data_IF_833926518075
#
_entry.id   IF_833926518075
#
_cell.length_a   1.000
_cell.length_b   1.000
_cell.length_c   1.000
_cell.angle_alpha   90.00
_cell.angle_beta   90.00
_cell.angle_gamma   90.00
#
_symmetry.space_group_name_H-M   'P 1'
#
loop_
_entity.id
_entity.type
_entity.pdbx_description
1 polymer ?
#
# COMPACT_ATOMS: atom_id res chain seq x y z
N UNK A 1 3.76 -8.09 18.54
CA UNK A 1 3.89 -8.32 17.96
C UNK A 1 5.14 -8.33 16.64
N UNK A 2 5.84 -8.79 16.68
CA UNK A 2 7.10 -8.11 15.12
C UNK A 2 6.61 -8.42 13.67
N UNK A 3 6.75 -7.32 12.59
CA UNK A 3 6.58 -7.62 11.16
C UNK A 3 6.49 -9.46 10.83
N UNK A 4 7.53 -9.85 11.24
CA UNK A 4 7.57 -10.95 11.08
C UNK A 4 6.99 -11.94 11.25
N UNK A 5 6.27 -11.60 12.80
CA UNK A 5 5.60 -12.68 13.56
C UNK A 5 4.03 -12.35 12.40
N UNK A 6 3.81 -11.26 12.13
CA UNK A 6 2.21 -11.24 11.38
C UNK A 6 2.33 -11.74 9.99
N UNK A 7 3.52 -12.14 9.43
CA UNK A 7 3.66 -12.72 8.39
C UNK A 7 3.81 -14.34 8.33
N UNK A 8 4.23 -14.57 9.67
CA UNK A 8 4.22 -16.30 10.20
C UNK A 8 3.44 -16.40 10.24
N UNK A 9 2.42 -16.13 11.51
CA UNK A 9 1.03 -16.72 11.99
C UNK A 9 0.07 -16.58 10.75
N UNK A 10 0.59 -16.12 9.76
CA UNK A 10 -0.59 -16.24 8.81
C UNK A 10 0.11 -17.65 7.60
N UNK A 11 1.22 -17.87 7.18
CA UNK A 11 1.45 -18.94 6.48
C UNK A 11 1.10 -20.27 7.09
N UNK A 12 1.27 -20.34 8.65
CA UNK A 12 0.62 -21.31 9.34
C UNK A 12 -0.68 -21.70 9.14
N UNK A 13 -1.95 -20.45 8.96
CA UNK A 13 -3.26 -20.33 8.61
C UNK A 13 -3.62 -20.66 7.49
N UNK A 14 -2.79 -20.19 6.55
CA UNK A 14 -2.95 -20.69 4.98
C UNK A 14 -2.62 -22.04 4.75
N UNK A 15 -1.28 -22.94 5.43
CA UNK A 15 -1.45 -24.04 5.34
C UNK A 15 -2.82 -25.01 5.90
N UNK A 16 -3.41 -24.27 6.87
CA UNK A 16 -4.57 -25.11 7.08
C UNK A 16 -5.62 -24.72 6.41
N UNK A 17 -6.04 -23.74 5.87
CA UNK A 17 -6.82 -23.62 5.39
C UNK A 17 -6.99 -24.46 3.74
N UNK A 18 -5.88 -24.39 3.34
CA UNK A 18 -5.52 -25.57 2.15
C UNK A 18 -5.73 -26.52 2.04
N UNK A 19 -5.10 -27.28 3.65
CA UNK A 19 -5.62 -28.81 4.28
C UNK A 19 -6.96 -28.91 4.51
N UNK A 20 -8.11 -27.75 4.83
CA UNK A 20 -9.38 -28.19 4.87
C UNK A 20 -10.10 -28.00 3.51
N UNK A 21 -9.42 -27.73 2.54
CA UNK A 21 -10.30 -27.49 1.14
C UNK A 21 -10.29 -29.04 0.52
N UNK A 22 -8.99 -30.01 0.65
CA UNK A 22 -9.14 -31.21 -0.15
C UNK A 22 -9.82 -32.11 1.24
N UNK A 23 -11.12 -32.26 0.63
CA UNK A 23 -12.23 -33.44 0.85
C UNK A 23 -12.58 -34.23 -0.10
N UNK A 24 -12.25 -35.51 -0.49
CA UNK A 24 -13.33 -35.75 -1.26
C UNK A 24 -14.56 -35.93 -1.36
N UNK A 25 -15.23 -35.39 -2.49
CA UNK A 25 -17.00 -35.37 -2.65
C UNK A 25 -16.93 -37.04 -3.08
N UNK A 26 -17.31 -38.07 -2.00
CA UNK A 26 -17.90 -39.39 -2.57
C UNK A 26 -19.42 -38.98 -2.37
N UNK A 27 -20.25 -39.68 -3.60
CA UNK A 27 -21.43 -39.11 -3.55
C UNK A 27 -22.56 -40.25 -3.12
N UNK A 28 -24.12 -39.65 -2.57
CA UNK A 28 -25.15 -40.38 -3.05
C UNK A 28 -26.12 -39.46 -3.42
N UNK A 29 -27.13 -40.37 -3.92
CA UNK A 29 -28.34 -39.76 -4.91
C UNK A 29 -29.60 -40.32 -3.96
N UNK A 30 -30.85 -39.11 -4.18
CA UNK A 30 -32.10 -39.78 -4.01
C UNK A 30 -33.24 -39.46 -2.78
N UNK A 31 -34.27 -38.57 -3.35
CA UNK A 31 -35.46 -38.94 -3.28
C UNK A 31 -36.35 -38.64 -2.60
N UNK A 32 -36.93 -37.09 -2.82
CA UNK A 32 -38.55 -37.30 -2.50
C UNK A 32 -39.23 -36.58 -1.34
N UNK A 33 -39.87 -35.01 -2.20
CA UNK A 33 -41.30 -34.70 -2.05
C UNK A 33 -41.22 -34.56 -0.16
N UNK A 34 -41.94 -33.04 0.44
CA UNK A 34 -42.97 -32.86 0.74
C UNK A 34 -43.24 -31.52 0.73
N UNK A 35 -44.10 -30.32 0.42
CA UNK A 35 -44.46 -28.94 1.08
C UNK A 35 -45.75 -29.25 1.85
N UNK A 36 -46.57 -28.57 2.54
CA UNK A 36 -46.73 -27.03 2.21
C UNK A 36 -46.77 -25.79 3.46
N UNK A 37 -47.06 -25.24 3.38
CA UNK A 37 -47.81 -23.97 3.99
C UNK A 37 -46.89 -23.01 5.06
N UNK A 38 -47.29 -21.61 5.12
CA UNK A 38 -48.12 -20.78 5.47
C UNK A 38 -48.21 -19.73 5.16
N UNK A 39 -49.34 -18.29 4.99
CA UNK A 39 -49.37 -17.20 4.13
C UNK A 39 -48.75 -16.50 5.40
N UNK A 40 -47.98 -15.00 5.49
CA UNK A 40 -48.78 -13.74 5.11
C UNK A 40 -48.35 -12.97 4.36
N UNK A 41 -49.48 -11.78 3.54
CA UNK A 41 -49.75 -10.55 3.29
C UNK A 41 -49.31 -9.76 3.88
N UNK A 42 -48.39 -7.90 3.27
CA UNK A 42 -48.81 -6.97 3.58
C UNK A 42 -48.04 -6.15 2.31
N UNK A 43 -49.02 -5.20 1.81
CA UNK A 43 -48.76 -4.17 0.32
C UNK A 43 -48.35 -2.94 0.79
N UNK A 44 -47.43 -2.49 0.25
CA UNK A 44 -47.54 -1.06 0.22
C UNK A 44 -47.16 -0.33 -1.22
N UNK A 45 -47.72 0.10 -1.97
CA UNK A 45 -47.58 1.04 -3.17
C UNK A 45 -47.06 2.26 -2.70
N UNK A 46 -46.32 3.07 -3.45
CA UNK A 46 -46.11 4.53 -3.58
C UNK A 46 -45.63 4.47 -5.13
N UNK A 47 -46.19 5.75 -5.86
CA UNK A 47 -45.76 5.98 -7.56
C UNK A 47 -45.12 6.88 -7.40
N UNK A 48 -44.65 6.77 -8.86
CA UNK A 48 -44.28 7.97 -9.97
C UNK A 48 -42.48 8.53 -9.88
N UNK A 49 -41.79 7.68 -10.35
CA UNK A 49 -41.19 8.82 -12.01
C UNK A 49 -40.77 10.00 -11.27
N UNK A 50 -39.61 10.64 -11.26
CA UNK A 50 -39.15 11.51 -11.96
C UNK A 50 -37.47 11.36 -12.75
N UNK A 51 -37.23 11.48 -13.76
CA UNK A 51 -36.63 11.75 -14.72
C UNK A 51 -35.12 13.02 -14.21
N UNK A 52 -34.60 12.83 -13.89
CA UNK A 52 -32.87 13.49 -15.10
C UNK A 52 -31.83 13.24 -14.89
N UNK A 53 -30.80 13.24 -15.22
CA UNK A 53 -29.10 13.59 -15.18
C UNK A 53 -28.04 12.82 -14.44
N UNK A 54 -27.80 11.71 -15.55
CA UNK A 54 -26.68 11.21 -15.14
C UNK A 54 -25.90 12.05 -14.93
N UNK A 55 -25.00 11.68 -14.22
CA UNK A 55 -23.03 12.29 -14.07
C UNK A 55 -22.49 11.35 -13.99
N UNK A 56 -21.79 10.87 -15.40
CA UNK A 56 -21.05 9.42 -14.93
C UNK A 56 -19.86 9.79 -14.07
N UNK A 57 -19.51 9.16 -13.01
CA UNK A 57 -18.52 9.00 -11.84
C UNK A 57 -17.25 8.36 -12.67
N UNK A 58 -16.59 8.95 -12.92
CA UNK A 58 -15.66 8.50 -14.08
C UNK A 58 -14.64 7.21 -13.62
N UNK A 59 -15.17 5.68 -13.99
CA UNK A 59 -15.03 4.63 -13.07
C UNK A 59 -13.34 4.84 -13.58
N UNK A 60 -12.87 4.07 -12.09
CA UNK A 60 -11.46 3.71 -11.73
C UNK A 60 -11.15 2.76 -12.75
N UNK A 61 -10.27 2.39 -13.66
CA UNK A 61 -9.82 2.02 -14.94
C UNK A 61 -9.56 0.14 -14.20
N UNK A 62 -11.24 -0.47 -14.94
CA UNK A 62 -10.82 -1.88 -14.47
C UNK A 62 -10.28 -2.35 -15.57
N UNK A 63 -8.96 -3.34 -14.37
CA UNK A 63 -7.90 -3.92 -14.92
C UNK A 63 -8.31 -4.52 -16.23
N UNK A 64 -7.29 -3.92 -17.31
CA UNK A 64 -6.85 -4.83 -18.17
C UNK A 64 -6.25 -6.00 -17.43
N UNK A 65 -6.48 -7.11 -17.97
CA UNK A 65 -5.56 -8.33 -16.77
C UNK A 65 -4.15 -8.78 -17.93
N UNK A 66 -3.58 -7.79 -17.47
CA UNK A 66 -2.10 -7.90 -17.95
C UNK A 66 -1.08 -9.24 -16.74
N UNK A 67 -1.03 -10.74 -17.18
CA UNK A 67 -1.07 -11.48 -16.27
C UNK A 67 0.37 -11.56 -15.70
N UNK A 68 0.20 -10.89 -14.64
CA UNK A 68 0.82 -11.25 -13.40
C UNK A 68 0.76 -12.20 -12.61
N UNK A 69 2.29 -13.19 -12.94
CA UNK A 69 2.47 -14.40 -12.51
C UNK A 69 1.88 -14.94 -11.45
N UNK A 70 0.87 -15.68 -11.48
CA UNK A 70 -0.10 -16.42 -10.58
C UNK A 70 1.02 -17.10 -9.13
N UNK A 71 2.16 -17.33 -9.69
CA UNK A 71 3.10 -18.10 -8.75
C UNK A 71 4.07 -17.44 -8.66
N UNK A 72 4.55 -17.37 -6.92
CA UNK A 72 6.01 -16.78 -6.53
C UNK A 72 7.39 -17.98 -7.70
N UNK A 73 7.85 -17.36 -8.61
CA UNK A 73 8.82 -17.40 -9.16
C UNK A 73 10.36 -17.35 -7.91
N UNK A 74 10.57 -18.48 -7.42
CA UNK A 74 12.76 -17.75 -7.21
C UNK A 74 13.03 -16.56 -7.77
N UNK A 75 13.38 -15.92 -7.09
CA UNK A 75 14.14 -14.58 -7.53
C UNK A 75 13.08 -13.72 -8.42
N UNK A 76 11.49 -13.98 -7.69
CA UNK A 76 11.15 -12.51 -7.88
C UNK A 76 11.35 -11.42 -7.34
N UNK A 77 10.81 -10.37 -7.47
CA UNK A 77 10.78 -9.12 -6.22
C UNK A 77 9.66 -9.16 -4.98
N UNK A 78 10.24 -8.81 -3.90
CA UNK A 78 9.01 -8.93 -3.08
C UNK A 78 9.07 -7.41 -2.84
N UNK A 79 8.29 -6.39 -2.92
CA UNK A 79 8.26 -4.83 -2.93
C UNK A 79 7.58 -4.89 -1.23
N UNK A 80 8.54 -4.01 -0.58
CA UNK A 80 8.27 -3.15 0.72
C UNK A 80 7.65 -2.12 0.24
N UNK A 81 6.48 -1.59 0.31
CA UNK A 81 6.06 -0.20 0.08
C UNK A 81 5.70 0.62 1.44
N UNK A 82 6.90 1.44 1.83
CA UNK A 82 6.61 1.91 2.93
C UNK A 82 6.51 3.28 2.59
N UNK A 83 5.51 3.75 3.44
CA UNK A 83 5.38 5.48 3.82
C UNK A 83 6.14 6.26 5.18
N UNK A 84 6.33 6.99 5.08
CA UNK A 84 7.42 7.67 5.62
C UNK A 84 6.13 9.61 6.53
N UNK A 85 6.35 9.65 7.51
CA UNK A 85 5.09 10.77 8.15
C UNK A 85 5.43 10.12 9.23
N UNK A 86 4.57 11.90 10.11
CA UNK A 86 4.49 11.87 11.58
C UNK A 86 3.44 11.20 11.90
N UNK A 87 3.57 10.98 13.28
CA UNK A 87 2.27 9.87 14.24
C UNK A 87 1.19 10.30 14.05
N UNK A 88 -0.35 9.70 13.77
CA UNK A 88 -1.61 9.86 14.00
C UNK A 88 -2.00 9.71 15.29
N UNK A 89 -2.80 10.35 15.96
CA UNK A 89 -3.79 11.54 15.32
C UNK A 89 -3.19 12.59 14.64
N UNK A 90 -2.09 13.69 15.33
CA UNK A 90 -1.81 14.82 15.46
C UNK A 90 -1.25 15.00 13.75
N UNK A 91 -0.90 14.72 13.25
CA UNK A 91 -0.32 15.10 11.82
C UNK A 91 -0.96 14.55 11.17
N UNK A 92 -2.47 13.60 11.24
CA UNK A 92 -2.84 13.28 10.29
C UNK A 92 -3.56 13.92 9.26
N UNK A 93 -3.58 13.96 7.34
CA UNK A 93 -3.67 14.79 6.53
C UNK A 93 -2.57 15.99 6.22
N UNK A 94 -1.76 16.08 7.11
CA UNK A 94 -0.63 16.87 6.66
C UNK A 94 0.51 16.42 5.60
N UNK A 95 0.83 18.20 4.97
CA UNK A 95 1.80 17.61 3.56
C UNK A 95 2.55 16.43 3.56
N UNK A 96 3.39 16.01 5.10
CA UNK A 96 4.53 15.55 4.81
C UNK A 96 3.83 14.06 5.43
N UNK A 97 2.44 13.99 5.88
CA UNK A 97 1.88 12.63 5.70
C UNK A 97 1.31 12.14 4.31
N UNK A 98 1.34 12.79 3.11
CA UNK A 98 1.08 12.88 2.03
C UNK A 98 1.25 11.07 2.02
N UNK A 99 2.51 10.78 1.83
CA UNK A 99 3.00 8.97 1.81
C UNK A 99 2.29 8.10 2.75
N UNK A 100 1.65 8.44 4.10
CA UNK A 100 0.41 7.69 4.77
C UNK A 100 -0.58 7.75 3.77
N UNK A 101 -0.87 8.71 3.08
CA UNK A 101 -2.30 8.95 2.94
C UNK A 101 -2.41 8.00 1.15
N UNK A 102 -1.06 8.14 0.57
CA UNK A 102 -1.08 7.54 -0.76
C UNK A 102 -0.92 5.96 -0.42
N UNK A 103 -0.16 5.80 0.78
CA UNK A 103 -0.19 4.15 0.63
C UNK A 103 -1.39 3.24 1.32
N UNK A 104 -2.26 4.16 2.02
CA UNK A 104 -3.60 3.82 2.50
C UNK A 104 -4.40 3.67 0.65
N UNK A 105 -4.51 4.53 0.01
CA UNK A 105 -5.40 4.17 -0.85
C UNK A 105 -4.77 3.41 -1.86
N UNK A 106 -2.89 3.06 -2.09
CA UNK A 106 -2.72 1.65 -2.31
C UNK A 106 -3.47 0.93 -1.90
N UNK A 107 -3.23 0.59 -0.65
CA UNK A 107 -3.88 -0.76 -0.04
C UNK A 107 -5.15 -0.98 -0.26
N UNK A 108 -6.40 -0.13 -0.57
CA UNK A 108 -7.51 0.33 -0.45
C UNK A 108 -7.49 -0.39 -1.81
N UNK A 109 -6.68 0.51 -3.27
CA UNK A 109 -7.19 -0.48 -4.10
C UNK A 109 -6.55 -1.84 -4.64
N UNK A 110 -5.72 -2.54 -4.16
CA UNK A 110 -5.09 -3.70 -4.58
C UNK A 110 -5.97 -4.67 -3.42
N UNK A 111 -7.27 -4.26 -2.72
CA UNK A 111 -8.05 -5.52 -1.61
C UNK A 111 -7.16 -5.60 -0.43
N UNK A 112 -5.85 -4.92 0.44
CA UNK A 112 -5.55 -5.69 1.21
C UNK A 112 -6.00 -5.46 2.61
N UNK A 113 -5.75 -5.90 4.05
CA UNK A 113 -6.04 -6.10 4.90
C UNK A 113 -6.10 -5.16 5.59
N UNK A 114 -7.34 -4.80 6.45
CA UNK A 114 -6.63 -3.67 7.50
C UNK A 114 -5.35 -3.34 7.88
N UNK A 115 -5.09 -2.32 8.49
CA UNK A 115 -3.43 -2.07 9.26
C UNK A 115 -3.58 -2.65 10.87
N UNK A 116 -2.66 -3.87 10.77
CA UNK A 116 -1.92 -4.70 11.79
C UNK A 116 -1.26 -4.19 12.24
N UNK A 117 -1.13 -3.22 13.45
CA UNK A 117 -0.21 -2.52 14.68
C UNK A 117 0.69 -3.16 15.09
N UNK A 118 1.88 -2.56 15.08
CA UNK A 118 3.30 -3.40 15.99
C UNK A 118 3.08 -1.94 16.95
N UNK A 119 3.42 -1.81 17.88
CA UNK A 119 3.93 -0.76 19.00
C UNK A 119 4.78 -1.00 19.17
N UNK A 120 5.78 -2.40 19.15
CA UNK A 120 6.79 -2.19 19.82
C UNK A 120 7.75 -1.80 18.75
N UNK A 121 7.59 -1.76 17.02
CA UNK A 121 8.19 -1.35 16.10
C UNK A 121 7.66 -0.04 15.97
N UNK A 122 6.81 0.25 16.19
CA UNK A 122 6.26 1.75 15.87
C UNK A 122 5.94 1.97 14.74
N UNK A 123 5.15 1.09 13.84
CA UNK A 123 4.64 0.75 12.80
C UNK A 123 2.96 0.07 12.50
N UNK A 124 2.74 0.41 11.34
CA UNK A 124 1.43 -0.45 10.69
C UNK A 124 1.91 -1.07 9.31
N UNK A 125 1.36 -2.76 9.26
CA UNK A 125 2.02 -3.49 8.04
C UNK A 125 0.54 -3.54 7.67
N UNK A 126 0.28 -3.83 6.35
CA UNK A 126 -1.28 -4.46 5.75
C UNK A 126 -0.50 -5.36 4.98
N UNK A 127 -1.43 -6.49 4.78
CA UNK A 127 -0.85 -7.68 3.91
C UNK A 127 -2.06 -8.26 3.08
N UNK A 128 -2.05 -8.66 1.72
CA UNK A 128 -2.76 -9.64 0.80
C UNK A 128 -3.64 -10.35 1.42
N UNK A 129 -5.44 -9.96 1.17
CA UNK A 129 -6.27 -11.23 1.62
C UNK A 129 -6.50 -12.18 0.99
N UNK A 130 -6.70 -13.15 1.03
CA UNK A 130 -7.62 -14.07 0.42
C UNK A 130 -8.66 -13.36 -0.74
N UNK A 131 -9.17 -12.83 -0.27
CA UNK A 131 -10.79 -11.75 -1.23
C UNK A 131 -10.16 -11.06 -2.16
N UNK A 132 -9.10 -10.28 -1.94
CA UNK A 132 -8.21 -9.40 -2.86
C UNK A 132 -7.78 -9.91 -4.20
N UNK A 133 -8.17 -9.07 -5.52
CA UNK A 133 -7.84 -9.17 -6.85
C UNK A 133 -6.29 -9.82 -6.89
N UNK A 134 -5.48 -10.03 -5.97
CA UNK A 134 -3.97 -10.22 -6.06
C UNK A 134 -3.38 -11.40 -4.89
N UNK A 135 -4.23 -12.28 -3.98
CA UNK A 135 -3.72 -13.12 -2.98
C UNK A 135 -2.48 -13.24 -2.72
N UNK A 136 -1.54 -13.73 -4.33
CA UNK A 136 -0.36 -13.78 -3.91
C UNK A 136 0.46 -12.99 -4.51
N UNK A 137 0.36 -11.29 -3.91
CA UNK A 137 1.18 -10.70 -4.61
C UNK A 137 2.04 -10.36 -3.63
N UNK A 138 3.66 -10.28 -4.61
CA UNK A 138 4.84 -9.99 -3.47
C UNK A 138 4.85 -8.84 -2.76
N UNK A 139 4.15 -8.08 -2.62
CA UNK A 139 4.01 -6.68 -1.77
C UNK A 139 3.53 -6.46 -1.10
N UNK A 140 4.21 -5.94 0.43
CA UNK A 140 4.02 -5.56 1.89
C UNK A 140 3.38 -3.79 1.68
N UNK A 141 2.85 -3.74 2.18
CA UNK A 141 2.04 -1.96 2.83
C UNK A 141 3.09 -1.85 4.35
N UNK A 142 4.15 -1.00 4.49
CA UNK A 142 4.39 -0.65 5.90
C UNK A 142 4.33 1.02 6.08
N UNK A 143 3.35 1.38 6.85
CA UNK A 143 2.95 3.02 7.43
C UNK A 143 4.52 3.22 8.60
N UNK A 144 5.00 3.73 8.83
CA UNK A 144 5.79 4.34 9.71
C UNK A 144 4.98 5.14 10.76
N UNK A 145 5.38 4.51 11.73
CA UNK A 145 4.79 5.30 13.46
C UNK A 145 4.85 6.20 14.02
N UNK A 146 6.56 6.67 13.53
CA UNK A 146 7.63 6.91 14.28
C UNK A 146 7.86 8.85 13.06
N UNK A 147 8.39 9.74 14.31
CA UNK A 147 8.52 10.93 14.00
C UNK A 147 9.69 10.87 12.98
N UNK A 148 9.48 11.90 11.68
CA UNK A 148 9.66 11.99 10.78
C UNK A 148 10.93 12.03 10.48
N UNK A 149 11.56 12.65 11.05
CA UNK A 149 13.44 12.36 11.90
C UNK A 149 13.81 11.86 11.76
N UNK A 150 13.63 10.68 12.50
CA UNK A 150 14.06 9.20 13.15
C UNK A 150 13.08 8.20 12.68
N UNK A 151 12.59 8.08 11.29
CA UNK A 151 12.00 7.35 10.85
C UNK A 151 13.19 6.18 10.24
N UNK A 152 14.84 6.48 10.04
CA UNK A 152 15.66 5.43 9.86
C UNK A 152 15.11 4.24 10.50
N UNK A 153 15.91 4.31 11.84
CA UNK A 153 16.40 3.16 12.76
C UNK A 153 15.21 2.03 12.99
N UNK A 154 14.41 2.76 13.50
CA UNK A 154 12.72 1.68 13.09
C UNK A 154 12.71 0.95 12.35
N UNK A 155 12.89 1.88 10.72
CA UNK A 155 12.38 1.16 9.58
C UNK A 155 13.64 0.28 9.09
N UNK A 156 15.32 0.15 9.76
CA UNK A 156 15.92 -0.78 9.42
C UNK A 156 15.59 -1.86 10.17
N UNK A 157 15.75 -1.60 11.18
CA UNK A 157 15.50 -2.73 12.37
C UNK A 157 14.14 -3.41 11.32
N UNK A 158 12.86 -3.26 11.12
CA UNK A 158 11.94 -3.78 10.55
C UNK A 158 12.03 -4.70 8.98
N UNK A 159 12.97 -3.38 8.38
CA UNK A 159 13.76 -3.57 6.88
C UNK A 159 14.33 -5.28 6.93
N UNK A 160 15.37 -5.30 7.99
CA UNK A 160 16.21 -6.18 8.05
C UNK A 160 15.24 -8.25 8.21
N UNK A 161 14.45 -7.15 9.37
CA UNK A 161 13.49 -8.73 9.64
C UNK A 161 12.40 -9.21 8.43
N UNK A 162 12.22 -8.48 7.69
CA UNK A 162 11.55 -8.34 6.39
C UNK A 162 12.06 -9.26 5.35
N UNK A 163 13.68 -8.67 5.12
CA UNK A 163 14.81 -8.88 4.14
C UNK A 163 14.49 -9.95 4.53
N UNK A 164 15.26 -10.61 5.98
CA UNK A 164 15.67 -11.89 6.14
C UNK A 164 14.64 -13.23 6.03
N UNK A 165 13.17 -12.35 6.61
CA UNK A 165 11.99 -13.43 5.55
C UNK A 165 12.14 -13.97 3.99
N UNK A 166 11.42 -12.72 3.40
CA UNK A 166 11.73 -12.72 2.16
C UNK A 166 12.64 -13.51 1.36
N UNK A 167 13.48 -13.25 1.31
CA UNK A 167 14.79 -14.13 1.06
C UNK A 167 14.54 -15.61 1.44
N UNK A 168 14.26 -15.91 3.06
CA UNK A 168 14.03 -17.07 3.00
C UNK A 168 12.89 -18.22 2.20
N UNK A 169 12.09 -17.14 1.30
CA UNK A 169 11.22 -17.71 0.53
C UNK A 169 11.40 -17.35 -0.52
N UNK A 170 12.94 -17.37 -1.08
CA UNK A 170 13.55 -17.20 -2.43
C UNK A 170 13.02 -15.79 -3.09
N UNK A 171 12.43 -14.96 -2.47
CA UNK A 171 12.55 -13.36 -3.25
C UNK A 171 13.51 -12.93 -2.99
N UNK A 172 13.75 -11.86 -3.99
CA UNK A 172 14.63 -10.76 -3.86
C UNK A 172 13.63 -9.66 -3.17
N UNK A 173 14.25 -9.09 -1.86
CA UNK A 173 13.37 -8.12 -1.23
C UNK A 173 14.15 -6.30 -1.71
N UNK A 174 12.49 -5.85 -1.99
CA UNK A 174 13.15 -3.93 -2.71
C UNK A 174 12.26 -3.42 -1.86
N UNK A 175 13.51 -2.39 -1.09
CA UNK A 175 12.34 -0.93 -0.27
C UNK A 175 12.26 -0.38 -0.92
N UNK A 176 10.65 0.35 -1.04
CA UNK A 176 10.17 1.58 -2.02
C UNK A 176 9.67 2.35 -0.72
N UNK A 177 9.95 3.50 -0.62
CA UNK A 177 9.71 4.86 0.11
C UNK A 177 9.14 5.54 -0.44
N UNK A 178 7.71 5.85 0.60
CA UNK A 178 6.20 6.63 -0.56
C UNK A 178 6.86 8.23 0.51
N UNK A 179 7.19 9.17 -0.02
CA UNK A 179 7.24 10.60 0.40
C UNK A 179 6.73 10.95 0.00
N UNK A 180 6.75 12.76 0.41
CA UNK A 180 6.37 14.39 0.03
C UNK A 180 7.30 14.83 -0.76
N UNK A 181 7.10 15.53 -1.84
CA UNK A 181 8.04 16.24 -2.65
C UNK A 181 7.83 18.15 -3.13
N UNK A 182 8.33 18.25 -2.24
CA UNK A 182 8.51 19.81 -2.30
C UNK A 182 8.94 20.42 -3.68
N UNK A 183 9.82 20.27 -4.20
CA UNK A 183 10.00 20.42 -5.74
C UNK A 183 8.96 20.22 -6.74
N UNK A 184 8.11 19.92 -6.67
CA UNK A 184 6.77 18.71 -7.45
C UNK A 184 5.59 19.24 -7.55
N UNK A 185 4.88 19.96 -7.94
CA UNK A 185 3.19 20.45 -8.14
C UNK A 185 2.49 19.17 -7.86
N UNK A 186 1.79 19.56 -7.28
CA UNK A 186 0.64 18.47 -7.02
C UNK A 186 -0.32 18.04 -7.74
N UNK A 187 -0.42 16.24 -7.62
CA UNK A 187 -0.52 15.50 -9.17
C UNK A 187 0.71 15.14 -10.27
N UNK A 188 1.71 15.36 -9.04
CA UNK A 188 3.11 14.87 -10.18
C UNK A 188 3.75 14.06 -9.23
N UNK A 189 4.08 12.39 -9.92
CA UNK A 189 5.06 11.85 -8.81
C UNK A 189 5.72 11.55 -9.53
N UNK A 190 6.92 10.91 -9.23
CA UNK A 190 8.17 10.29 -9.63
C UNK A 190 9.04 9.23 -8.79
N UNK A 191 9.13 8.36 -9.65
CA UNK A 191 9.88 7.07 -9.44
C UNK A 191 11.71 7.28 -9.28
N UNK A 192 12.26 7.62 -8.41
CA UNK A 192 13.98 7.82 -8.21
C UNK A 192 14.54 6.37 -8.21
N UNK A 193 15.49 6.02 -8.83
CA UNK A 193 16.17 5.00 -8.29
C UNK A 193 17.81 5.93 -7.66
N UNK A 194 19.15 4.64 -7.25
CA UNK A 194 20.01 4.94 -6.29
C UNK A 194 20.13 6.23 -6.21
N UNK A 195 20.93 6.88 -5.43
CA UNK A 195 21.88 8.30 -5.01
C UNK A 195 20.75 9.32 -5.44
N UNK A 196 19.61 9.08 -5.38
CA UNK A 196 18.48 10.50 -5.21
C UNK A 196 18.52 11.79 -3.83
N UNK A 197 19.08 12.79 -4.45
CA UNK A 197 19.10 13.70 -3.55
C UNK A 197 18.08 14.10 -2.78
N UNK A 198 18.33 14.08 -0.77
CA UNK A 198 17.36 14.33 0.21
C UNK A 198 16.52 15.57 -0.30
N UNK A 199 17.23 16.73 -0.91
CA UNK A 199 16.65 17.69 -0.82
C UNK A 199 15.73 18.50 0.45
N UNK A 200 16.39 18.35 1.28
CA UNK A 200 16.23 18.66 2.49
C UNK A 200 14.95 17.82 3.49
N UNK A 201 14.63 16.56 2.52
CA UNK A 201 13.29 15.91 3.54
C UNK A 201 14.49 14.82 4.85
N UNK A 202 13.62 15.71 6.13
CA UNK A 202 14.48 14.83 7.03
C UNK A 202 13.90 13.31 7.25
N UNK A 203 13.28 12.83 6.99
CA UNK A 203 12.73 11.22 6.90
C UNK A 203 13.32 10.58 6.37
N UNK A 204 13.87 11.26 4.66
CA UNK A 204 14.90 10.50 3.52
C UNK A 204 16.48 10.74 4.18
N UNK A 205 16.85 11.82 5.15
CA UNK A 205 17.89 12.01 5.42
C UNK A 205 18.16 10.62 6.34
N UNK A 206 17.41 10.84 7.39
CA UNK A 206 17.23 9.78 8.45
C UNK A 206 17.17 8.38 8.40
N UNK A 207 16.81 8.22 7.19
CA UNK A 207 16.59 6.62 6.67
C UNK A 207 17.46 6.35 5.56
N UNK A 208 18.53 7.41 4.75
CA UNK A 208 19.63 7.30 4.46
C UNK A 208 20.81 7.05 5.41
N UNK A 209 20.97 7.66 6.20
CA UNK A 209 22.18 7.55 7.16
C UNK A 209 21.31 6.08 7.98
N UNK A 210 20.74 5.45 8.14
CA UNK A 210 20.70 4.16 8.61
C UNK A 210 21.02 3.21 7.71
N UNK A 211 20.55 2.91 6.33
CA UNK A 211 19.98 2.13 5.77
C UNK A 211 21.85 2.30 5.00
N UNK A 212 21.99 3.26 4.23
CA UNK A 212 23.14 3.67 3.08
C UNK A 212 21.98 4.55 2.12
N UNK A 213 22.89 5.12 1.04
CA UNK A 213 22.46 5.41 0.09
C UNK A 213 22.10 4.34 -1.17
N UNK A 214 21.05 4.17 -2.05
CA UNK A 214 20.88 3.39 -2.77
C UNK A 214 20.38 2.32 -2.41
N UNK A 215 20.45 1.89 -1.39
CA UNK A 215 19.63 0.60 -0.55
C UNK A 215 18.11 0.48 -0.73
N UNK A 216 17.21 1.74 -1.71
CA UNK A 216 16.06 1.97 -1.28
C UNK A 216 15.59 2.53 -2.67
N UNK A 217 14.54 2.54 -3.25
CA UNK A 217 13.62 3.25 -3.80
C UNK A 217 13.42 4.61 -3.33
N UNK A 218 12.51 5.41 -3.81
CA UNK A 218 11.90 6.84 -3.31
C UNK A 218 10.52 6.89 -4.73
N UNK A 219 9.40 6.80 -4.12
CA UNK A 219 8.00 7.30 -4.89
C UNK A 219 7.89 8.72 -4.15
N UNK A 220 8.49 10.02 -5.13
CA UNK A 220 8.03 11.07 -4.70
C UNK A 220 7.03 11.68 -4.85
N UNK A 221 6.02 12.15 -4.12
CA UNK A 221 5.03 12.95 -4.21
C UNK A 221 4.51 14.34 -3.89
N UNK A 222 4.01 15.10 -5.30
CA UNK A 222 3.90 16.31 -5.35
C UNK A 222 3.49 16.94 -4.28
N UNK A 223 3.49 18.06 -3.21
CA UNK A 223 2.92 18.58 -2.65
C UNK A 223 2.86 19.97 -2.90
N UNK A 224 3.54 20.25 -3.77
CA UNK A 224 4.53 21.96 -4.20
C UNK A 224 5.01 22.44 -3.25
N UNK A 225 5.37 24.02 -3.53
CA UNK A 225 6.61 24.39 -1.99
C UNK A 225 5.53 25.99 -1.78
N UNK A 226 5.83 26.13 -0.60
CA UNK A 226 5.79 27.71 -0.49
C UNK A 226 6.53 28.49 -0.99
N UNK A 227 5.78 29.94 -1.46
CA UNK A 227 6.96 30.97 -1.83
C UNK A 227 8.07 31.28 -1.13
N UNK A 228 7.73 30.85 0.08
CA UNK A 228 9.25 31.45 1.15
C UNK A 228 10.56 30.24 0.73
N UNK A 229 11.99 31.22 1.17
CA UNK A 229 12.72 29.76 0.65
C UNK A 229 13.32 30.23 2.13
N UNK A 230 12.60 30.66 3.57
CA UNK A 230 13.32 30.11 4.93
C UNK A 230 12.40 28.77 5.63
N UNK A 231 13.52 28.07 5.83
CA UNK A 231 13.94 26.84 6.40
C UNK A 231 12.40 26.47 7.37
N UNK A 232 12.31 27.72 7.96
CA UNK A 232 11.31 27.89 9.30
C UNK A 232 9.31 27.70 8.62
N UNK A 233 9.53 28.61 7.62
CA UNK A 233 8.12 28.56 6.75
C UNK A 233 8.50 27.46 5.74
N UNK A 234 9.32 26.55 5.23
CA UNK A 234 8.89 25.06 4.81
C UNK A 234 8.55 24.18 5.60
N UNK A 235 9.17 24.41 6.97
CA UNK A 235 8.83 23.27 7.97
C UNK A 235 7.32 23.57 8.48
N UNK A 236 6.74 24.75 8.42
CA UNK A 236 5.64 24.94 9.08
C UNK A 236 4.60 24.38 7.51
N UNK A 237 5.11 25.08 6.27
CA UNK A 237 4.19 24.75 5.44
C UNK A 237 4.09 23.25 5.48
N UNK A 238 4.97 22.51 5.48
CA UNK A 238 4.82 20.37 5.26
C UNK A 238 4.18 20.07 6.84
N UNK A 239 3.88 20.73 7.51
CA UNK A 239 3.04 20.29 8.61
C UNK A 239 1.07 20.59 8.67
N UNK A 240 1.22 21.69 7.77
CA UNK A 240 -0.03 22.25 7.59
C UNK A 240 -0.78 21.18 6.87
N UNK A 241 -2.19 21.12 7.25
CA UNK A 241 -3.03 20.34 6.08
C UNK A 241 -3.05 20.45 5.00
N UNK A 242 -3.27 19.36 4.24
CA UNK A 242 -3.08 19.70 2.61
C UNK A 242 -4.66 19.79 2.32
N UNK A 243 -4.90 20.51 1.79
CA UNK A 243 -5.85 20.88 1.33
C UNK A 243 -6.71 19.78 0.24
N UNK A 244 -8.12 19.32 0.42
CA UNK A 244 -8.70 18.07 0.20
C UNK A 244 -8.85 18.25 -1.33
N UNK A 245 -8.62 19.32 -1.99
CA UNK A 245 -8.90 18.94 -3.54
C UNK A 245 -7.37 19.02 -3.73
N UNK A 246 -6.39 19.10 -3.47
CA UNK A 246 -5.25 18.71 -3.61
C UNK A 246 -4.69 17.31 -3.37
N UNK A 247 -5.45 16.56 -2.03
CA UNK A 247 -5.87 14.94 -2.12
C UNK A 247 -6.53 14.20 -3.05
N UNK A 248 -7.66 14.93 -3.40
CA UNK A 248 -8.35 14.84 -4.77
C UNK A 248 -7.45 14.46 -6.01
N UNK A 249 -6.69 15.43 -6.12
CA UNK A 249 -5.91 15.46 -7.38
C UNK A 249 -4.72 14.31 -7.05
N UNK A 250 -3.92 14.03 -6.08
CA UNK A 250 -3.15 13.30 -5.52
C UNK A 250 -3.83 11.68 -5.78
N UNK A 251 -4.92 11.41 -5.64
CA UNK A 251 -5.88 10.06 -5.74
C UNK A 251 -5.82 10.39 -7.22
N UNK A 252 -6.76 10.94 -7.87
CA UNK A 252 -6.52 10.94 -9.38
C UNK A 252 -5.83 10.87 -10.23
N UNK A 253 -4.32 11.48 -10.07
CA UNK A 253 -3.23 11.33 -11.15
C UNK A 253 -2.41 10.99 -10.66
N UNK A 254 -2.21 10.89 -9.22
CA UNK A 254 -0.39 9.98 -8.29
C UNK A 254 -0.94 8.15 -8.44
N UNK A 255 -2.11 7.98 -7.75
CA UNK A 255 -2.18 6.95 -7.18
C UNK A 255 -1.97 5.72 -8.90
N UNK A 256 -2.66 6.13 -10.00
CA UNK A 256 -3.27 5.29 -11.07
C UNK A 256 -0.92 4.87 -11.75
N UNK A 257 -0.77 6.22 -11.84
CA UNK A 257 0.82 5.70 -12.27
C UNK A 257 1.67 5.33 -10.83
N UNK A 258 1.60 4.86 -9.73
CA UNK A 258 2.02 4.46 -8.62
C UNK A 258 1.56 3.01 -8.98
N UNK A 259 0.51 2.79 -9.24
CA UNK A 259 0.04 1.35 -9.38
C UNK A 259 1.23 0.84 -10.76
N UNK A 260 0.67 1.67 -11.67
CA UNK A 260 1.99 1.30 -13.04
C UNK A 260 3.60 1.37 -12.71
N UNK A 261 3.82 1.99 -11.86
CA UNK A 261 5.49 1.77 -11.09
C UNK A 261 5.87 0.07 -10.13
N UNK A 262 4.43 -0.03 -9.36
CA UNK A 262 4.16 -1.47 -8.70
C UNK A 262 4.49 -2.24 -9.61
N UNK A 263 3.37 -2.61 -10.72
CA UNK A 263 3.56 -3.78 -11.68
C UNK A 263 4.71 -3.61 -12.24
N UNK A 264 5.15 -2.45 -12.73
CA UNK A 264 6.81 -2.67 -13.44
C UNK A 264 7.88 -3.05 -12.65
N UNK A 265 7.63 -2.95 -11.26
CA UNK A 265 8.64 -3.45 -10.27
C UNK A 265 8.48 -4.99 -10.38
N UNK A 266 6.83 -5.32 -10.02
CA UNK A 266 6.65 -6.79 -10.15
C UNK A 266 7.37 -7.68 -10.74
N UNK A 267 7.64 -7.02 -12.28
CA UNK A 267 7.99 -7.66 -13.49
C UNK A 267 9.44 -7.45 -13.61
N UNK A 268 10.18 -6.97 -12.27
CA UNK A 268 11.87 -6.88 -12.52
C UNK A 268 12.25 -5.28 -12.98
N UNK A 269 11.02 -4.57 -13.43
CA UNK A 269 11.53 -3.20 -14.02
C UNK A 269 12.24 -2.59 -12.66
N UNK A 270 13.38 -1.47 -13.14
CA UNK A 270 13.98 -0.59 -12.13
C UNK A 270 14.91 -1.51 -10.91
N UNK A 271 14.71 -2.97 -10.88
CA UNK A 271 15.18 -3.51 -9.37
C UNK A 271 16.10 -3.86 -9.68
N UNK A 272 16.78 -4.44 -11.48
CA UNK A 272 18.11 -4.69 -11.56
C UNK A 272 19.61 -3.78 -11.10
N UNK A 273 19.27 -2.25 -11.19
CA UNK A 273 19.69 -1.49 -10.80
C UNK A 273 20.48 -1.68 -9.35
N UNK A 274 19.76 -2.19 -8.66
CA UNK A 274 20.25 -2.28 -7.05
C UNK A 274 20.67 -3.36 -6.66
N UNK A 275 21.60 -4.18 -7.54
CA UNK A 275 22.45 -5.05 -6.97
C UNK A 275 23.85 -5.29 -7.59
N UNK A 276 23.93 -4.29 -8.30
CA UNK A 276 25.32 -4.00 -9.14
C UNK A 276 26.00 -3.27 -8.26
N UNK A 277 27.22 -3.59 -7.39
CA UNK A 277 27.94 -1.97 -6.20
C UNK A 277 27.94 -0.90 -6.91
#
# INVERSE_FOLDING_TARGET
MTAVNILTKMHVSRKLAFISASKPIIGAAATTMLQPTTNMKTRLFFDRSFCHSSMSLGSLPTRLTASIPRSPRVGSPYLIICSIGNPEPEYEGTRHNVGHFVVEKLRQYYGFSDWYNNDLEKCKCALPTSSSTSPDLPVLFYKSGTYMNVSGAPLKKNYNLLKQYTESKGYVPVLVIVNDELGFKVGKVQLRKRKAGIRGHNGLRSIKQQLGDGNFLTINVGVDRCQSKDSRDVAEYVLDKTPREDLRRIEAECIPKIVTYIDEMLEGKHINELHNP
#
